data_IF_959270314367
#
_entry.id   IF_959270314367
#
_cell.length_a   1.000
_cell.length_b   1.000
_cell.length_c   1.000
_cell.angle_alpha   90.00
_cell.angle_beta   90.00
_cell.angle_gamma   90.00
#
_symmetry.space_group_name_H-M   'P 1'
#
loop_
_entity.id
_entity.type
_entity.pdbx_description
1 polymer ?
#
# COMPACT_ATOMS: atom_id res chain seq x y z
N UNK A 1 14.89 -11.18 22.52
CA UNK A 1 14.16 -10.15 22.18
C UNK A 1 15.24 -10.22 21.02
N UNK A 2 14.78 -10.12 19.63
CA UNK A 2 15.52 -9.47 18.19
C UNK A 2 15.36 -8.58 18.01
N UNK A 3 16.77 -7.99 17.67
CA UNK A 3 16.97 -6.58 17.87
C UNK A 3 15.71 -5.36 16.64
N UNK A 4 15.52 -4.55 17.34
CA UNK A 4 14.44 -3.60 17.01
C UNK A 4 15.23 -3.40 15.40
N UNK A 5 14.31 -3.23 14.27
CA UNK A 5 15.06 -2.81 13.39
C UNK A 5 14.91 -1.30 13.10
N UNK A 6 15.89 -0.31 14.31
CA UNK A 6 16.15 1.15 13.44
C UNK A 6 16.96 1.44 12.88
N UNK A 7 17.71 0.38 11.99
CA UNK A 7 18.50 1.29 11.25
C UNK A 7 18.52 0.75 9.90
N UNK A 8 17.93 -0.03 9.46
CA UNK A 8 17.37 -0.06 8.20
C UNK A 8 17.34 1.15 6.95
N UNK A 9 18.29 1.49 6.25
CA UNK A 9 17.84 2.65 5.23
C UNK A 9 16.70 2.42 4.46
N UNK A 10 15.41 2.64 4.78
CA UNK A 10 14.22 2.73 3.87
C UNK A 10 14.81 2.14 2.19
N UNK A 11 14.73 1.55 1.76
CA UNK A 11 15.25 1.07 0.40
C UNK A 11 14.44 2.03 -0.65
N UNK A 12 14.80 3.06 -1.47
CA UNK A 12 14.53 4.30 -2.04
C UNK A 12 13.38 3.82 -2.93
N UNK A 13 12.33 3.96 -1.90
CA UNK A 13 10.78 4.08 -2.66
C UNK A 13 9.94 5.54 -2.53
N UNK A 14 9.44 6.16 -3.48
CA UNK A 14 9.34 7.36 -3.30
C UNK A 14 8.16 7.08 -2.44
N UNK A 15 7.00 8.22 -2.26
CA UNK A 15 5.87 7.97 -0.95
C UNK A 15 5.16 7.35 -2.09
N UNK A 16 3.93 6.38 -1.31
CA UNK A 16 2.96 5.74 -2.03
C UNK A 16 1.41 6.76 -1.25
N UNK A 17 0.98 7.55 -1.62
CA UNK A 17 0.03 8.24 -1.42
C UNK A 17 -1.29 7.40 -2.51
N UNK A 18 -0.77 7.05 -3.89
CA UNK A 18 -1.62 6.18 -4.70
C UNK A 18 -1.31 5.36 -5.56
N UNK A 19 -1.74 4.52 -5.41
CA UNK A 19 -1.69 3.43 -6.07
C UNK A 19 -2.20 3.11 -7.30
N UNK A 20 -2.84 3.23 -8.59
CA UNK A 20 -3.38 3.15 -9.45
C UNK A 20 -3.55 2.09 -10.18
N UNK A 21 -4.87 1.63 -10.16
CA UNK A 21 -4.80 -0.12 -11.25
C UNK A 21 -5.60 0.13 -12.44
N UNK A 22 -4.58 -0.39 -13.36
CA UNK A 22 -4.10 -0.41 -14.88
C UNK A 22 -4.67 -1.93 -15.27
N UNK A 23 -5.77 -1.91 -15.87
CA UNK A 23 -6.00 -3.48 -16.90
C UNK A 23 -4.52 -3.84 -17.53
N UNK A 24 -4.27 -4.85 -17.57
CA UNK A 24 -3.44 -5.41 -18.49
C UNK A 24 -4.10 -5.66 -19.88
N UNK A 25 -2.97 -5.28 -20.70
CA UNK A 25 -3.36 -5.29 -22.43
C UNK A 25 -4.04 -4.16 -22.58
N UNK A 26 -4.43 -2.65 -21.62
CA UNK A 26 -5.13 -1.80 -22.25
C UNK A 26 -4.38 -0.46 -22.35
N UNK A 27 -3.75 -0.36 -23.80
CA UNK A 27 -2.99 0.71 -23.99
C UNK A 27 -2.98 2.01 -23.91
N UNK A 28 -4.99 2.11 -23.98
CA UNK A 28 -5.11 3.62 -24.13
C UNK A 28 -5.00 3.76 -22.52
N UNK A 29 -5.60 2.91 -21.37
CA UNK A 29 -5.53 3.44 -20.09
C UNK A 29 -4.08 3.44 -19.50
N UNK A 30 -3.16 2.65 -20.26
CA UNK A 30 -1.46 2.59 -19.25
C UNK A 30 -0.97 4.01 -20.19
N UNK A 31 -1.57 4.36 -20.88
CA UNK A 31 -0.61 5.80 -21.61
C UNK A 31 -1.64 7.10 -20.54
N UNK A 32 -2.70 6.72 -20.46
CA UNK A 32 -3.48 7.96 -19.66
C UNK A 32 -2.51 7.81 -18.19
N UNK A 33 -2.36 6.66 -17.71
CA UNK A 33 -2.23 6.70 -16.02
C UNK A 33 -0.62 6.78 -16.32
N UNK A 34 0.46 6.39 -17.09
CA UNK A 34 1.83 7.32 -16.96
C UNK A 34 1.18 8.65 -17.04
N UNK A 35 1.26 9.79 -17.80
CA UNK A 35 0.74 11.21 -17.38
C UNK A 35 0.08 11.69 -16.66
N UNK A 36 -0.06 10.66 -15.26
CA UNK A 36 -1.16 10.87 -14.09
C UNK A 36 -0.29 11.14 -13.50
N UNK A 37 -0.58 12.13 -11.73
CA UNK A 37 0.20 12.29 -10.94
C UNK A 37 -0.15 11.05 -9.77
N UNK A 38 -0.29 9.72 -10.54
CA UNK A 38 -0.05 8.41 -9.65
C UNK A 38 1.15 8.41 -8.84
N UNK A 39 1.90 8.03 -7.58
CA UNK A 39 2.92 7.99 -7.05
C UNK A 39 3.29 6.14 -8.01
N UNK A 40 2.65 5.37 -7.96
CA UNK A 40 2.92 4.07 -8.79
C UNK A 40 1.33 3.54 -9.47
N UNK A 41 1.96 2.49 -10.34
CA UNK A 41 0.81 1.99 -10.88
C UNK A 41 0.82 0.43 -11.20
N UNK A 42 -0.70 -0.34 -10.54
CA UNK A 42 -0.45 -1.76 -10.70
C UNK A 42 -1.17 -1.98 -11.77
N UNK A 43 0.09 -2.97 -12.67
CA UNK A 43 -0.62 -3.51 -14.00
C UNK A 43 -1.88 -4.57 -13.74
N UNK A 44 -2.86 -5.13 -13.60
CA UNK A 44 -3.38 -5.98 -13.19
C UNK A 44 -3.49 -7.79 -14.17
N UNK A 45 -3.27 -8.33 -13.97
CA UNK A 45 -3.36 -9.57 -14.08
C UNK A 45 -4.67 -10.62 -13.60
N UNK A 46 -5.34 -9.71 -12.54
CA UNK A 46 -6.69 -10.49 -11.99
C UNK A 46 -7.66 -10.37 -12.68
N UNK A 47 -8.16 -9.62 -12.27
CA UNK A 47 -10.19 -9.51 -12.54
C UNK A 47 -10.32 -8.64 -13.55
N UNK A 48 -9.23 -7.71 -13.67
CA UNK A 48 -9.44 -6.74 -14.93
C UNK A 48 -9.27 -7.49 -15.98
N UNK A 49 -9.02 -8.82 -16.21
CA UNK A 49 -8.39 -9.41 -17.38
C UNK A 49 -9.52 -11.04 -17.39
N UNK A 50 -10.02 -11.17 -18.48
CA UNK A 50 -10.99 -12.52 -18.59
C UNK A 50 -9.92 -13.58 -18.86
N UNK A 51 -10.67 -14.39 -18.04
CA UNK A 51 -9.85 -15.78 -18.00
C UNK A 51 -8.93 -16.28 -19.33
N UNK A 52 -9.62 -16.33 -20.48
CA UNK A 52 -9.23 -16.69 -21.55
C UNK A 52 -8.06 -15.81 -22.29
N UNK A 53 -7.81 -14.45 -21.56
CA UNK A 53 -7.08 -13.50 -22.03
C UNK A 53 -5.53 -13.52 -21.25
N UNK A 54 -5.50 -13.79 -20.19
CA UNK A 54 -4.90 -14.04 -19.16
C UNK A 54 -3.23 -14.36 -19.86
N UNK A 55 -3.32 -15.32 -20.00
CA UNK A 55 -2.33 -15.66 -20.84
C UNK A 55 -1.51 -14.70 -21.84
N UNK A 56 -2.29 -14.10 -22.70
CA UNK A 56 -1.95 -13.21 -23.84
C UNK A 56 -1.60 -11.90 -23.14
N UNK A 57 -2.27 -11.36 -22.10
CA UNK A 57 -1.56 -10.24 -21.28
C UNK A 57 -0.54 -10.28 -20.91
N UNK A 58 0.19 -11.66 -20.00
CA UNK A 58 1.64 -11.48 -19.43
C UNK A 58 2.42 -10.55 -20.15
N UNK A 59 2.75 -11.44 -22.15
CA UNK A 59 3.65 -10.60 -22.31
C UNK A 59 3.66 -9.19 -22.85
N UNK A 60 2.70 -8.68 -22.89
CA UNK A 60 2.16 -7.76 -23.04
C UNK A 60 2.51 -6.43 -21.69
N UNK A 61 1.80 -6.90 -20.65
CA UNK A 61 2.36 -6.18 -19.11
C UNK A 61 3.87 -6.22 -19.22
N UNK A 62 4.90 -7.67 -19.16
CA UNK A 62 6.44 -7.12 -19.33
C UNK A 62 6.46 -6.40 -20.25
N UNK A 63 6.47 -6.35 -22.04
CA UNK A 63 6.62 -5.18 -22.82
C UNK A 63 6.48 -3.47 -22.16
N UNK A 64 5.51 -3.58 -21.45
CA UNK A 64 5.11 -2.40 -20.68
C UNK A 64 6.41 -1.83 -19.77
N UNK A 65 6.69 -3.16 -18.85
CA UNK A 65 7.52 -2.79 -17.95
C UNK A 65 8.80 -2.33 -18.45
N UNK A 66 9.54 -3.18 -19.54
CA UNK A 66 10.54 -3.34 -20.20
C UNK A 66 10.36 -1.80 -21.27
N UNK A 67 9.66 -1.29 -21.96
CA UNK A 67 10.06 -0.04 -22.62
C UNK A 67 8.97 1.46 -22.66
N UNK A 68 7.76 1.27 -21.39
CA UNK A 68 7.88 2.46 -21.28
C UNK A 68 8.37 3.03 -20.13
N UNK A 69 8.14 4.25 -19.98
CA UNK A 69 8.86 5.52 -19.22
C UNK A 69 7.83 5.73 -17.91
N UNK A 70 8.27 5.24 -17.09
CA UNK A 70 6.83 5.13 -15.54
C UNK A 70 7.58 6.65 -15.17
N UNK A 71 8.83 7.52 -14.88
CA UNK A 71 8.93 9.05 -14.68
C UNK A 71 8.60 9.13 -13.54
N UNK A 72 9.64 7.41 -12.67
CA UNK A 72 9.59 7.24 -11.54
C UNK A 72 8.52 7.06 -10.33
N UNK A 73 7.30 6.42 -11.17
CA UNK A 73 6.62 5.80 -10.42
C UNK A 73 6.57 4.51 -9.75
N UNK A 74 6.63 3.29 -9.00
CA UNK A 74 6.24 2.36 -8.71
C UNK A 74 5.86 1.95 -9.55
N UNK A 75 6.13 0.37 -10.42
CA UNK A 75 5.79 -0.63 -10.78
C UNK A 75 5.20 -1.48 -10.56
N UNK A 76 4.34 -1.70 -10.15
CA UNK A 76 3.28 -3.54 -9.49
C UNK A 76 2.77 -3.88 -10.31
N UNK A 77 3.07 -5.00 -10.38
CA UNK A 77 1.85 -6.54 -11.18
C UNK A 77 0.90 -6.81 -10.23
N UNK A 78 -0.20 -7.04 -10.37
CA UNK A 78 -0.95 -7.43 -9.57
C UNK A 78 -1.41 -8.61 -10.34
N UNK A 79 -1.06 -10.25 -9.68
CA UNK A 79 -1.01 -11.44 -10.16
C UNK A 79 -2.54 -12.00 -9.79
N UNK A 80 -2.76 -13.25 -10.53
CA UNK A 80 -3.42 -14.10 -10.14
C UNK A 80 -3.32 -14.36 -8.06
N UNK A 81 -4.22 -15.02 -7.88
CA UNK A 81 -4.35 -15.91 -6.40
C UNK A 81 -3.57 -17.13 -6.70
N UNK A 82 -2.67 -17.40 -5.48
CA UNK A 82 -1.44 -18.47 -5.58
C UNK A 82 -2.01 -19.52 -6.04
N UNK A 83 -3.26 -19.86 -5.05
CA UNK A 83 -3.77 -21.33 -5.22
C UNK A 83 -5.05 -21.57 -7.24
N UNK A 84 -4.22 -20.72 -7.95
CA UNK A 84 -4.29 -20.81 -9.44
C UNK A 84 -3.54 -21.39 -10.26
N UNK A 85 -4.02 -21.50 -11.17
CA UNK A 85 -2.66 -22.10 -12.32
C UNK A 85 -2.26 -20.70 -13.05
N UNK A 86 -2.55 -19.77 -13.02
CA UNK A 86 -2.13 -18.49 -13.33
C UNK A 86 -0.93 -17.80 -12.70
N UNK A 87 -0.66 -17.84 -11.56
CA UNK A 87 -0.20 -17.74 -10.44
C UNK A 87 1.32 -17.50 -10.90
N UNK A 88 2.19 -18.77 -10.83
CA UNK A 88 3.75 -19.26 -10.96
C UNK A 88 3.82 -18.30 -12.63
N UNK A 89 3.28 -18.42 -13.48
CA UNK A 89 3.74 -18.04 -14.92
C UNK A 89 3.10 -16.42 -14.70
N UNK A 90 2.34 -16.00 -14.07
CA UNK A 90 2.13 -14.46 -14.25
C UNK A 90 3.84 -13.62 -13.31
N UNK A 91 4.51 -14.25 -12.69
CA UNK A 91 5.41 -14.34 -12.36
C UNK A 91 6.99 -14.22 -13.12
N UNK A 92 6.57 -15.43 -14.04
CA UNK A 92 7.41 -16.04 -14.23
C UNK A 92 8.03 -15.33 -15.62
N UNK A 93 6.93 -15.02 -16.12
CA UNK A 93 6.80 -13.97 -17.56
C UNK A 93 7.02 -12.79 -17.25
N UNK A 94 6.58 -12.27 -16.23
CA UNK A 94 7.07 -10.29 -16.27
C UNK A 94 7.92 -10.20 -15.22
N UNK A 95 8.76 -10.89 -14.15
CA UNK A 95 9.46 -10.91 -13.49
C UNK A 95 10.67 -9.76 -14.34
N UNK A 96 10.99 -9.95 -15.40
CA UNK A 96 12.37 -10.00 -16.28
C UNK A 96 11.92 -8.51 -16.67
N UNK A 97 10.88 -7.61 -16.59
CA UNK A 97 10.94 -6.28 -16.61
C UNK A 97 11.09 -5.88 -15.52
N UNK A 98 11.81 -6.17 -14.64
CA UNK A 98 11.93 -5.61 -13.07
C UNK A 98 10.69 -4.79 -12.60
N UNK A 99 9.56 -5.24 -12.53
CA UNK A 99 8.73 -4.45 -11.33
C UNK A 99 8.99 -4.11 -10.43
N UNK A 100 8.50 -3.11 -9.48
CA UNK A 100 9.11 -2.74 -7.96
C UNK A 100 8.39 -4.06 -7.20
N UNK A 101 7.72 -4.47 -7.61
CA UNK A 101 7.09 -5.50 -6.88
C UNK A 101 5.71 -5.96 -7.59
N UNK A 102 4.94 -7.41 -6.25
CA UNK A 102 3.92 -7.93 -6.98
C UNK A 102 2.84 -7.85 -5.93
N UNK A 103 1.36 -7.22 -6.07
CA UNK A 103 0.13 -7.11 -5.25
C UNK A 103 -0.29 -8.27 -5.27
N UNK A 104 0.03 -9.11 -4.15
CA UNK A 104 -0.79 -10.30 -4.21
C UNK A 104 -2.01 -10.58 -3.72
N UNK A 105 -2.85 -10.97 -4.28
CA UNK A 105 -4.06 -11.03 -4.14
C UNK A 105 -4.78 -12.28 -3.21
N UNK A 106 -6.19 -12.30 -2.33
CA UNK A 106 -6.52 -13.42 -1.79
C UNK A 106 -6.05 -14.23 -1.11
N UNK A 107 -4.55 -13.82 -0.79
CA UNK A 107 -3.82 -14.77 0.72
C UNK A 107 -4.40 -15.03 1.85
N UNK A 108 -4.34 -16.48 1.97
CA UNK A 108 -5.47 -16.95 3.02
C UNK A 108 -4.20 -17.04 4.90
N UNK A 109 -2.97 -17.29 4.48
CA UNK A 109 -2.10 -17.49 5.50
C UNK A 109 -0.98 -17.23 4.54
N UNK A 110 0.35 -17.12 5.40
CA UNK A 110 1.24 -17.04 5.24
C UNK A 110 2.30 -17.29 4.88
N UNK A 111 1.92 -18.86 4.55
CA UNK A 111 2.24 -19.76 4.01
C UNK A 111 2.02 -19.57 2.00
N UNK A 112 0.96 -18.63 1.91
CA UNK A 112 0.83 -18.70 0.08
C UNK A 112 1.37 -17.12 0.37
N UNK A 113 1.94 -16.25 1.12
CA UNK A 113 2.78 -15.54 0.62
C UNK A 113 4.22 -16.28 0.65
N UNK A 114 4.81 -16.87 1.72
CA UNK A 114 6.02 -17.75 1.73
C UNK A 114 6.30 -18.43 0.37
N UNK A 115 5.35 -19.13 -0.14
CA UNK A 115 5.41 -19.69 -1.84
C UNK A 115 5.56 -18.61 -2.41
N UNK A 116 4.77 -17.38 -2.60
CA UNK A 116 5.07 -16.34 -3.91
C UNK A 116 7.19 -16.00 -3.35
N UNK A 117 7.55 -15.82 -2.25
CA UNK A 117 8.67 -15.55 -2.19
C UNK A 117 9.44 -16.64 -2.91
N UNK A 118 9.60 -17.73 -2.59
CA UNK A 118 9.85 -18.87 -3.28
C UNK A 118 10.45 -18.42 -4.63
N UNK A 119 9.23 -18.94 -5.18
CA UNK A 119 9.15 -18.67 -6.87
C UNK A 119 9.86 -17.02 -7.00
N UNK A 120 9.59 -16.31 -6.95
CA UNK A 120 10.09 -14.68 -6.82
C UNK A 120 11.75 -14.92 -6.59
N UNK A 121 12.36 -15.83 -5.57
CA UNK A 121 13.61 -15.85 -4.80
C UNK A 121 14.26 -17.08 -6.38
N UNK A 122 13.73 -18.10 -6.86
CA UNK A 122 14.39 -18.86 -7.75
C UNK A 122 14.14 -17.69 -9.09
N UNK A 123 13.47 -16.60 -9.35
CA UNK A 123 13.92 -15.75 -10.61
C UNK A 123 14.09 -14.77 -10.75
N UNK A 124 14.76 -14.69 -9.50
CA UNK A 124 15.75 -13.63 -9.34
C UNK A 124 16.97 -14.13 -9.54
N UNK A 125 17.61 -15.02 -9.02
CA UNK A 125 19.13 -16.01 -9.33
C UNK A 125 18.78 -15.67 -10.92
N UNK A 126 17.47 -16.92 -11.65
CA UNK A 126 17.70 -17.08 -13.46
C UNK A 126 18.00 -16.04 -14.16
N UNK A 127 17.33 -14.80 -13.78
CA UNK A 127 17.20 -13.61 -14.38
C UNK A 127 18.44 -12.28 -13.90
N UNK A 128 19.27 -12.89 -12.75
CA UNK A 128 20.38 -12.15 -12.47
C UNK A 128 19.92 -10.77 -11.66
N UNK A 129 18.73 -10.52 -11.13
CA UNK A 129 18.49 -9.80 -10.12
C UNK A 129 18.86 -9.39 -9.23
N UNK A 130 18.92 -8.53 -8.15
CA UNK A 130 19.13 -8.44 -6.87
C UNK A 130 18.34 -8.79 -6.09
N UNK A 131 19.08 -9.64 -5.07
CA UNK A 131 18.33 -10.61 -4.70
C UNK A 131 17.31 -9.21 -3.28
N UNK A 132 16.24 -9.57 -3.07
CA UNK A 132 15.18 -8.95 -2.33
C UNK A 132 15.08 -7.87 -2.92
N UNK A 133 15.40 -7.44 -4.02
CA UNK A 133 14.72 -6.19 -4.94
C UNK A 133 13.07 -6.08 -5.29
N UNK A 134 12.45 -7.22 -5.67
CA UNK A 134 10.92 -7.64 -5.77
C UNK A 134 10.05 -7.12 -4.64
N UNK A 135 9.26 -6.57 -4.07
CA UNK A 135 8.51 -6.60 -2.82
C UNK A 135 7.44 -6.84 -3.45
N UNK A 136 7.11 -6.73 -2.00
CA UNK A 136 5.27 -7.81 -2.14
C UNK A 136 4.36 -6.77 -1.58
N UNK A 137 2.99 -6.42 -2.06
CA UNK A 137 2.10 -5.98 -1.66
C UNK A 137 0.29 -6.92 -1.49
N UNK A 138 0.23 -7.76 -0.36
CA UNK A 138 -0.71 -8.85 0.12
C UNK A 138 -1.72 -7.39 0.29
N UNK A 139 -3.06 -8.07 -0.58
CA UNK A 139 -4.10 -7.65 0.04
C UNK A 139 -4.94 -8.66 1.12
N UNK A 140 -4.57 -8.35 1.63
CA UNK A 140 -4.62 -9.69 3.09
C UNK A 140 -6.07 -9.91 3.49
N UNK A 141 -7.20 -9.58 3.37
CA UNK A 141 -8.48 -9.05 3.80
C UNK A 141 -9.67 -9.47 2.96
N UNK A 142 -8.95 -10.45 1.62
CA UNK A 142 -9.99 -10.13 0.65
C UNK A 142 -10.86 -11.98 0.65
N UNK A 143 -10.32 -12.32 1.88
CA UNK A 143 -11.13 -13.44 2.19
C UNK A 143 -11.13 -13.49 3.95
N UNK A 144 -12.66 -14.20 4.59
CA UNK A 144 -12.54 -14.23 5.53
C UNK A 144 -11.33 -15.19 6.49
N UNK A 145 -10.80 -16.13 5.69
CA UNK A 145 -9.48 -16.74 6.48
C UNK A 145 -8.21 -15.46 6.68
N UNK A 146 -7.86 -15.09 5.36
CA UNK A 146 -6.97 -13.72 5.27
C UNK A 146 -7.44 -12.98 6.00
N UNK A 147 -8.81 -12.21 6.30
CA UNK A 147 -8.93 -11.51 7.48
C UNK A 147 -8.24 -11.82 9.03
N UNK A 148 -8.73 -13.22 9.47
CA UNK A 148 -8.78 -14.17 10.13
C UNK A 148 -7.17 -14.35 10.59
N UNK A 149 -5.82 -14.32 9.67
CA UNK A 149 -4.76 -14.75 9.94
C UNK A 149 -3.78 -13.26 8.49
N UNK A 150 -4.00 -12.00 9.46
CA UNK A 150 -4.14 -10.94 8.71
C UNK A 150 -2.30 -10.44 9.52
N UNK A 151 -2.25 -10.97 10.28
CA UNK A 151 -0.95 -11.00 11.48
C UNK A 151 0.34 -11.65 10.47
N UNK A 152 -0.03 -12.67 10.49
CA UNK A 152 0.56 -14.12 10.10
C UNK A 152 0.90 -13.44 8.45
N UNK A 153 -0.05 -13.06 7.89
CA UNK A 153 0.50 -12.36 6.28
C UNK A 153 1.28 -11.31 6.45
N UNK A 154 0.70 -10.63 7.19
CA UNK A 154 1.63 -8.85 7.19
C UNK A 154 3.51 -8.91 7.58
N UNK A 155 3.42 -10.39 8.23
CA UNK A 155 4.48 -10.62 8.87
C UNK A 155 5.71 -11.95 8.46
N UNK A 156 4.86 -12.19 7.24
CA UNK A 156 5.73 -13.51 6.63
C UNK A 156 6.66 -13.36 5.90
N UNK A 157 7.16 -12.29 5.15
CA UNK A 157 8.69 -11.90 4.76
C UNK A 157 8.74 -10.76 4.61
N UNK A 158 10.57 -10.47 4.56
CA UNK A 158 11.20 -8.83 4.47
C UNK A 158 10.84 -8.26 3.51
N UNK A 159 10.33 -9.02 2.82
CA UNK A 159 10.17 -8.19 1.50
C UNK A 159 8.60 -8.01 0.96
N UNK A 160 7.65 -7.72 1.89
CA UNK A 160 6.70 -7.36 2.01
C UNK A 160 6.81 -6.00 2.15
N UNK A 161 6.64 -4.78 1.41
CA UNK A 161 6.55 -3.21 1.42
C UNK A 161 5.70 -2.44 1.97
N UNK A 162 4.35 -3.37 1.76
CA UNK A 162 3.00 -2.74 2.71
C UNK A 162 1.85 -3.74 2.31
N UNK A 163 0.64 -3.52 3.17
CA UNK A 163 -0.35 -4.40 3.15
C UNK A 163 -1.54 -3.56 2.77
N UNK A 164 -2.84 -4.20 2.31
CA UNK A 164 -3.84 -3.33 1.82
C UNK A 164 -4.72 -4.14 2.20
N UNK A 165 -6.51 -3.88 2.03
CA UNK A 165 -7.44 -4.27 2.33
C UNK A 165 -8.53 -4.51 1.55
N UNK A 166 -9.40 -5.77 1.31
CA UNK A 166 -10.05 -5.54 -0.10
C UNK A 166 -11.50 -6.22 0.25
N UNK A 167 -12.02 -4.93 0.27
CA UNK A 167 -13.71 -4.98 0.73
C UNK A 167 -14.50 -5.30 -0.52
N UNK A 168 -14.49 -5.20 -1.36
CA UNK A 168 -15.10 -5.86 -2.74
C UNK A 168 -15.15 -7.50 -2.20
N UNK A 169 -13.97 -7.82 -2.28
CA UNK A 169 -14.31 -9.41 -2.47
C UNK A 169 -14.45 -9.86 -0.81
N UNK A 170 -14.17 -9.36 -0.12
CA UNK A 170 -14.54 -9.90 1.21
C UNK A 170 -16.02 -9.78 1.48
N UNK A 171 -16.75 -8.72 1.46
CA UNK A 171 -18.02 -8.85 1.23
C UNK A 171 -18.42 -9.88 0.34
N UNK A 172 -18.64 -10.02 -1.09
CA UNK A 172 -18.71 -11.00 -1.42
C UNK A 172 -18.49 -12.25 -1.45
N UNK A 173 -17.60 -12.98 -0.58
CA UNK A 173 -16.98 -14.26 0.14
C UNK A 173 -18.11 -14.21 1.65
N UNK A 174 -18.30 -13.55 2.17
CA UNK A 174 -19.07 -12.95 2.98
C UNK A 174 -20.82 -13.03 2.91
N UNK A 175 -21.51 -12.64 1.40
CA UNK A 175 -22.56 -12.40 1.54
C UNK A 175 -22.95 -10.96 1.96
N UNK A 176 -22.41 -10.24 2.22
CA UNK A 176 -22.73 -8.93 2.72
C UNK A 176 -23.45 -8.15 1.96
N UNK A 177 -25.24 -7.91 1.97
CA UNK A 177 -25.98 -6.82 0.95
C UNK A 177 -25.50 -5.97 0.99
N UNK A 178 -24.44 -4.99 2.19
CA UNK A 178 -24.16 -3.57 1.81
C UNK A 178 -22.80 -3.76 3.06
N UNK A 179 -22.21 -2.61 2.41
CA UNK A 179 -20.99 -2.43 2.79
C UNK A 179 -20.97 -1.01 3.48
N UNK A 180 -21.81 -0.15 3.69
CA UNK A 180 -22.09 0.77 4.37
C UNK A 180 -23.61 1.07 4.82
N UNK A 181 -23.51 2.42 5.87
CA UNK A 181 -24.78 2.77 6.15
C UNK A 181 -25.58 3.67 4.89
N UNK A 182 -26.23 4.67 5.69
CA UNK A 182 -26.85 5.52 4.97
C UNK A 182 -26.15 7.07 4.54
N UNK A 183 -25.33 7.22 5.80
CA UNK A 183 -24.25 7.97 5.69
C UNK A 183 -22.88 7.55 5.04
N UNK A 184 -22.95 6.67 4.54
CA UNK A 184 -21.21 6.30 3.88
C UNK A 184 -20.45 5.75 4.48
N UNK A 185 -20.69 5.79 6.13
CA UNK A 185 -20.07 5.65 6.70
C UNK A 185 -19.61 3.79 6.58
N UNK A 186 -18.61 3.04 6.87
CA UNK A 186 -18.19 1.16 6.93
C UNK A 186 -19.11 0.69 7.39
N UNK A 187 -20.00 -0.35 7.43
CA UNK A 187 -20.74 -1.03 8.48
C UNK A 187 -19.72 -2.19 9.60
N UNK A 188 -19.87 -2.49 10.47
CA UNK A 188 -18.34 -3.40 11.38
C UNK A 188 -17.84 -4.23 10.63
N UNK A 189 -18.16 -4.97 9.84
CA UNK A 189 -17.12 -6.10 8.88
C UNK A 189 -16.00 -5.14 8.00
N UNK A 190 -16.48 -4.49 7.46
CA UNK A 190 -15.81 -3.55 6.54
C UNK A 190 -14.55 -2.87 7.30
N UNK A 191 -15.50 -2.63 8.85
CA UNK A 191 -14.60 -1.54 9.58
C UNK A 191 -13.76 -2.37 9.99
N UNK A 192 -14.14 -3.65 10.94
CA UNK A 192 -13.31 -4.34 11.12
C UNK A 192 -12.02 -4.62 10.56
N UNK A 193 -12.17 -5.00 8.94
CA UNK A 193 -10.84 -5.72 8.61
C UNK A 193 -9.86 -4.29 8.56
N UNK A 194 -10.41 -3.32 7.81
CA UNK A 194 -9.84 -2.22 7.77
C UNK A 194 -8.75 -1.58 8.90
N UNK A 195 -9.80 -1.38 10.09
CA UNK A 195 -8.73 -1.55 11.24
C UNK A 195 -7.64 -2.80 11.61
N UNK A 196 -7.82 -3.81 11.28
CA UNK A 196 -7.18 -4.80 11.50
C UNK A 196 -6.12 -4.52 10.12
N UNK A 197 -6.26 -4.17 9.09
CA UNK A 197 -5.23 -3.74 8.25
C UNK A 197 -4.08 -2.93 8.90
N UNK A 198 -4.74 -1.80 9.36
CA UNK A 198 -3.74 -0.59 9.90
C UNK A 198 -2.97 -1.18 11.03
N UNK A 199 -3.45 -2.07 11.91
CA UNK A 199 -2.87 -2.37 13.33
C UNK A 199 -1.90 -3.78 12.57
N UNK A 200 -2.22 -4.54 11.55
CA UNK A 200 -1.06 -5.09 11.31
C UNK A 200 0.08 -4.83 10.74
N UNK A 201 -0.50 -3.65 9.69
CA UNK A 201 0.41 -3.19 8.85
C UNK A 201 1.20 -2.63 9.87
N UNK A 202 1.50 -2.15 11.02
CA UNK A 202 1.73 -1.30 12.19
C UNK A 202 2.67 -2.12 13.26
N UNK A 203 2.26 -3.23 13.33
CA UNK A 203 2.87 -4.43 13.99
C UNK A 203 3.83 -5.04 12.60
N UNK A 204 3.89 -5.36 11.92
CA UNK A 204 4.64 -5.72 11.02
C UNK A 204 5.87 -4.52 10.83
N UNK A 205 6.10 -3.55 11.33
CA UNK A 205 6.48 -2.40 11.02
C UNK A 205 6.48 -2.22 9.05
N UNK A 206 5.53 -1.86 8.46
CA UNK A 206 5.22 -2.02 7.21
C UNK A 206 3.97 -1.03 6.66
N UNK A 207 3.98 -0.48 5.60
CA UNK A 207 3.43 0.35 5.17
C UNK A 207 1.45 -0.07 5.22
N UNK A 208 0.67 0.56 5.58
CA UNK A 208 -0.87 0.40 5.10
C UNK A 208 -1.25 1.06 4.67
N UNK A 209 -1.77 0.44 2.80
CA UNK A 209 -2.80 1.33 1.69
C UNK A 209 -3.58 0.83 1.79
N UNK A 210 -5.09 1.66 1.92
CA UNK A 210 -6.29 1.78 2.15
C UNK A 210 -6.71 1.12 0.77
N UNK A 211 -8.13 0.96 0.56
CA UNK A 211 -8.54 0.36 -0.19
C UNK A 211 -9.13 0.94 -1.68
N UNK A 212 -10.21 0.31 -2.49
CA UNK A 212 -10.62 1.37 -3.71
C UNK A 212 -11.84 1.99 -2.56
N UNK A 213 -12.13 3.45 -3.61
CA UNK A 213 -13.21 3.55 -3.48
C UNK A 213 -14.21 3.68 -5.00
N UNK A 214 -15.60 3.05 -4.66
CA UNK A 214 -16.11 2.64 -6.08
C UNK A 214 -17.15 4.07 -6.19
N UNK A 215 -17.36 4.81 -5.47
CA UNK A 215 -18.28 5.72 -6.06
C UNK A 215 -17.29 6.52 -6.79
N UNK A 216 -17.62 6.64 -8.31
CA UNK A 216 -16.42 7.81 -9.03
C UNK A 216 -16.83 9.09 -9.13
N UNK A 217 -17.94 9.05 -9.05
CA UNK A 217 -18.57 10.52 -8.98
C UNK A 217 -18.51 11.74 -7.33
N UNK A 218 -18.44 10.84 -6.22
CA UNK A 218 -18.58 11.52 -4.95
C UNK A 218 -17.02 11.36 -3.97
N UNK A 219 -16.61 12.59 -4.87
CA UNK A 219 -15.23 13.00 -4.42
C UNK A 219 -15.33 13.40 -3.25
N UNK A 220 -16.38 14.05 -2.65
CA UNK A 220 -15.73 14.26 -1.46
C UNK A 220 -16.15 12.96 -0.28
N UNK A 221 -16.97 11.82 -0.63
CA UNK A 221 -16.92 10.82 0.01
C UNK A 221 -15.52 10.37 0.07
N UNK A 222 -14.92 10.41 -0.97
CA UNK A 222 -13.52 9.88 -1.35
C UNK A 222 -12.33 10.75 -0.24
N UNK A 223 -13.01 11.91 -0.20
CA UNK A 223 -12.09 12.62 0.78
C UNK A 223 -12.49 12.82 2.06
N UNK A 224 -13.60 12.14 2.02
CA UNK A 224 -13.66 11.68 3.93
C UNK A 224 -13.19 10.69 3.91
N UNK A 225 -13.38 9.87 3.56
CA UNK A 225 -12.49 8.20 3.41
C UNK A 225 -11.06 8.01 3.52
N UNK A 226 -10.55 9.40 2.67
CA UNK A 226 -8.41 9.74 2.54
C UNK A 226 -8.04 9.83 4.05
N UNK A 227 -9.12 11.27 4.82
CA UNK A 227 -8.87 11.59 6.27
C UNK A 227 -8.90 10.68 6.91
N UNK A 228 -10.25 9.20 7.18
CA UNK A 228 -10.14 8.92 8.08
C UNK A 228 -9.66 7.86 7.77
N UNK A 229 -8.96 7.50 6.83
CA UNK A 229 -7.36 6.36 6.35
C UNK A 229 -6.12 7.20 6.97
N UNK A 230 -5.91 8.33 7.03
CA UNK A 230 -4.99 9.12 7.57
C UNK A 230 -4.73 9.24 9.02
N UNK A 231 -6.10 9.19 9.57
CA UNK A 231 -6.52 8.87 11.27
C UNK A 231 -6.10 7.82 11.89
N UNK A 232 -6.36 6.85 11.01
CA UNK A 232 -6.02 4.90 11.08
C UNK A 232 -4.79 4.64 11.04
N UNK A 233 -3.76 5.76 10.53
CA UNK A 233 -2.42 5.54 10.08
C UNK A 233 -2.45 4.64 8.11
N UNK A 234 -3.25 4.58 7.65
CA UNK A 234 -3.08 4.67 5.80
C UNK A 234 -1.91 5.69 5.63
N UNK A 235 -1.03 4.76 4.56
CA UNK A 235 -0.44 6.28 3.96
C UNK A 235 -0.23 6.44 2.83
N UNK A 236 -1.60 5.11 2.02
CA UNK A 236 -2.38 5.74 1.00
C UNK A 236 -3.26 5.39 0.88
N UNK A 237 -3.97 4.71 -0.63
CA UNK A 237 -4.95 4.59 -0.63
C UNK A 237 -4.50 4.21 -2.59
N UNK A 238 -5.75 2.67 -2.93
CA UNK A 238 -5.52 2.43 -4.12
C UNK A 238 -6.86 3.39 -5.13
N UNK A 239 -6.13 3.75 -6.02
CA UNK A 239 -7.60 4.31 -7.05
C UNK A 239 -7.62 3.12 -8.08
N UNK A 240 -8.95 3.45 -8.94
CA UNK A 240 -9.27 2.71 -9.84
C UNK A 240 -9.55 3.55 -11.18
N UNK A 241 -9.78 4.84 -10.75
CA UNK A 241 -10.03 5.93 -11.94
C UNK A 241 -9.26 7.41 -11.35
N UNK A 242 -8.64 7.87 -12.38
CA UNK A 242 -7.41 8.89 -12.67
C UNK A 242 -7.98 10.02 -11.86
N UNK A 243 -9.52 10.44 -12.49
CA UNK A 243 -10.39 11.36 -11.06
C UNK A 243 -10.67 11.32 -9.75
N UNK A 244 -9.47 10.39 -9.18
CA UNK A 244 -9.70 10.26 -7.70
C UNK A 244 -7.95 10.87 -7.26
N UNK A 245 -7.00 10.78 -8.12
CA UNK A 245 -5.59 10.52 -7.81
C UNK A 245 -5.43 11.88 -7.55
N UNK A 246 -6.00 12.95 -7.59
CA UNK A 246 -5.45 14.45 -7.22
C UNK A 246 -6.02 14.31 -5.49
N UNK A 247 -7.35 14.14 -5.58
CA UNK A 247 -8.04 14.06 -3.66
C UNK A 247 -7.14 13.67 -3.12
N UNK A 248 -6.58 12.18 -3.56
CA UNK A 248 -6.02 11.18 -2.88
C UNK A 248 -4.15 11.80 -2.56
N UNK A 249 -3.69 12.32 -3.22
CA UNK A 249 -2.71 12.26 -3.03
C UNK A 249 -2.96 13.93 -2.40
N UNK A 250 -3.99 14.69 -2.73
CA UNK A 250 -4.16 16.32 -1.41
C UNK A 250 -3.85 15.52 -0.24
N UNK A 251 -4.83 14.77 0.57
CA UNK A 251 -5.17 13.80 1.71
C UNK A 251 -4.20 13.56 2.49
N UNK A 252 -3.75 12.64 1.66
CA UNK A 252 -2.12 11.53 2.03
C UNK A 252 -1.00 12.58 2.42
N UNK A 253 -1.08 13.91 1.58
CA UNK A 253 0.06 14.61 2.04
C UNK A 253 0.18 15.25 3.22
N UNK A 254 0.86 15.20 4.15
CA UNK A 254 0.60 16.18 5.47
C UNK A 254 0.93 17.55 5.65
N UNK A 255 -0.10 18.48 5.62
CA UNK A 255 -0.35 19.81 5.29
C UNK A 255 0.70 20.68 5.87
N UNK A 256 0.93 21.81 5.47
CA UNK A 256 2.25 22.83 5.88
C UNK A 256 2.55 23.04 7.31
N UNK A 257 1.16 23.64 7.73
CA UNK A 257 1.13 23.37 9.07
C UNK A 257 1.10 22.57 10.35
N UNK A 258 0.84 21.08 9.59
CA UNK A 258 1.21 20.04 10.47
C UNK A 258 2.56 19.67 10.48
N UNK A 259 3.08 20.07 8.98
CA UNK A 259 4.65 19.45 9.46
C UNK A 259 5.24 20.60 10.15
N UNK A 260 5.13 22.12 9.69
CA UNK A 260 5.79 23.20 10.95
C UNK A 260 5.92 22.60 12.16
N UNK A 261 4.54 22.13 12.90
CA UNK A 261 4.32 22.02 14.48
C UNK A 261 4.63 20.58 14.57
N UNK A 262 5.12 19.33 13.54
CA UNK A 262 6.01 18.72 14.15
C UNK A 262 7.31 18.91 14.10
N UNK A 263 7.83 19.65 13.55
CA UNK A 263 9.23 20.12 13.61
C UNK A 263 9.41 20.70 15.06
N UNK A 264 8.54 22.15 15.04
CA UNK A 264 8.59 22.68 16.63
C UNK A 264 8.52 21.57 17.73
N UNK A 265 7.57 20.79 17.65
CA UNK A 265 7.62 19.60 19.18
C UNK A 265 8.78 19.01 19.16
N UNK A 266 9.22 18.66 17.44
CA UNK A 266 10.87 17.72 17.75
C UNK A 266 11.74 18.83 18.48
N UNK A 267 11.92 20.35 17.99
CA UNK A 267 12.48 20.86 18.67
C UNK A 267 12.71 20.73 20.17
N UNK A 268 11.23 21.00 20.46
CA UNK A 268 10.82 21.11 22.06
C UNK A 268 11.75 20.04 22.57
N UNK A 269 11.41 19.22 22.55
CA UNK A 269 11.80 17.80 22.83
C UNK A 269 13.44 17.67 23.05
N UNK A 270 13.83 18.02 22.16
CA UNK A 270 15.25 18.25 22.08
C UNK A 270 16.40 18.97 23.24
N UNK A 271 15.50 20.12 22.93
CA UNK A 271 15.14 21.25 24.25
C UNK A 271 15.31 20.82 26.09
N UNK A 272 14.05 20.03 26.24
CA UNK A 272 13.56 19.90 27.58
C UNK A 272 14.67 17.96 27.18
N UNK A 273 14.97 17.44 26.80
CA UNK A 273 15.49 16.35 27.15
C UNK A 273 17.35 16.30 27.57
N UNK A 274 17.87 17.98 26.99
CA UNK A 274 18.98 18.30 27.35
C UNK A 274 18.87 18.66 28.61
N UNK A 275 17.50 19.02 29.17
CA UNK A 275 17.58 19.28 30.61
C UNK A 275 17.06 18.63 31.96
N UNK A 276 17.28 17.50 30.65
CA UNK A 276 16.86 16.14 31.98
C UNK A 276 15.60 15.31 32.16
N UNK A 277 14.49 16.64 30.90
CA UNK A 277 13.10 16.03 31.22
C UNK A 277 12.52 15.15 29.92
N UNK A 278 11.98 14.20 30.29
CA UNK A 278 11.36 12.86 29.52
C UNK A 278 9.70 13.55 28.96
N UNK A 279 9.07 14.27 29.86
CA UNK A 279 7.69 14.93 29.38
C UNK A 279 7.65 16.40 30.11
N UNK A 280 6.88 16.75 29.09
CA UNK A 280 6.96 18.34 29.50
C UNK A 280 5.93 19.17 29.10
N UNK A 281 5.08 20.53 29.41
CA UNK A 281 4.12 20.85 28.97
C UNK A 281 4.42 22.08 27.12
N UNK A 282 3.45 22.01 26.27
CA UNK A 282 3.82 22.37 25.41
C UNK A 282 2.35 22.98 24.62
N UNK A 283 2.38 24.50 24.26
CA UNK A 283 0.48 24.62 23.91
C UNK A 283 -0.35 24.12 24.91
N UNK A 284 -0.26 23.88 26.53
CA UNK A 284 -0.91 23.45 27.39
C UNK A 284 -1.71 22.23 27.21
N UNK A 285 -0.82 21.02 26.30
CA UNK A 285 -0.72 19.90 26.86
C UNK A 285 0.60 19.01 27.25
N UNK A 286 0.37 18.12 27.91
CA UNK A 286 1.27 17.74 28.39
C UNK A 286 2.03 16.24 27.25
N UNK A 287 3.25 16.67 26.91
CA UNK A 287 4.08 16.08 25.87
C UNK A 287 5.02 15.05 26.47
N UNK A 288 4.98 13.45 26.02
CA UNK A 288 5.88 12.45 26.36
C UNK A 288 6.44 11.92 24.84
N UNK A 289 7.03 10.70 25.15
CA UNK A 289 8.09 9.99 24.17
C UNK A 289 6.99 9.27 23.13
N UNK A 290 5.83 9.04 22.95
CA UNK A 290 4.88 8.78 21.76
C UNK A 290 4.23 9.90 20.92
N UNK A 291 4.33 10.99 21.98
CA UNK A 291 4.42 12.28 20.62
C UNK A 291 5.68 12.70 20.01
N UNK A 292 6.46 12.81 20.84
CA UNK A 292 7.52 13.02 19.70
C UNK A 292 8.04 11.84 18.62
N UNK A 293 7.42 10.36 18.97
CA UNK A 293 7.07 9.52 17.71
C UNK A 293 6.16 9.69 16.82
N UNK A 294 5.08 10.46 16.88
CA UNK A 294 4.19 10.63 15.85
C UNK A 294 4.74 12.32 14.95
N UNK A 295 5.63 13.09 15.82
CA UNK A 295 5.72 14.12 15.29
C UNK A 295 6.97 13.92 13.99
N UNK A 296 7.89 12.95 14.16
CA UNK A 296 9.07 12.57 13.38
C UNK A 296 8.07 11.49 12.20
N UNK A 297 7.27 10.58 12.75
CA UNK A 297 6.50 10.35 11.23
C UNK A 297 5.93 11.42 10.29
N UNK A 298 5.30 12.19 10.78
CA UNK A 298 5.19 13.63 10.07
C UNK A 298 5.99 14.42 9.67
N UNK A 299 7.14 14.94 9.92
CA UNK A 299 8.04 15.54 9.68
C UNK A 299 8.78 14.48 8.26
N UNK A 300 8.92 13.57 9.05
CA UNK A 300 9.55 12.26 7.43
C UNK A 300 8.71 12.30 6.37
N UNK A 301 7.35 12.18 6.13
CA UNK A 301 6.43 12.40 5.33
C UNK A 301 6.23 13.28 4.67
N UNK A 302 6.40 14.72 5.52
CA UNK A 302 6.60 15.57 5.09
C UNK A 302 7.62 16.42 3.96
N UNK A 303 8.46 15.54 4.39
CA UNK A 303 10.39 15.88 3.79
C UNK A 303 9.86 15.16 2.28
N UNK A 304 9.50 13.77 2.61
CA UNK A 304 9.62 12.64 1.44
C UNK A 304 8.70 13.48 0.43
N UNK A 305 7.23 14.63 0.59
CA UNK A 305 6.56 14.69 -0.08
C UNK A 305 6.84 16.29 -0.29
N UNK A 306 7.93 17.05 -0.32
CA UNK A 306 8.51 18.03 -0.65
C UNK A 306 8.08 19.23 0.08
N UNK A 307 6.96 19.44 1.16
CA UNK A 307 6.40 20.18 2.22
C UNK A 307 7.13 20.46 3.20
N UNK A 308 8.18 19.70 3.54
CA UNK A 308 9.62 20.53 4.42
C UNK A 308 10.87 20.26 3.28
#
# INVERSE_FOLDING_TARGET
MPPRRDDAPTGGGGMRRSLHFVPGGNERMITKALASPADGLILDLEDAVTPDKKAATRPIVRRWLETLDFGGKERWVRMNPIFTDHAEADIEETIAGRPSGYVVPKPNRAEDIRRVVAIIERLEERHHLPFGSTKLLPIATETPEGLLHIREIAGASPRIAAISWGIEDLSAAMGLPRTRDAEGRYLDIPRYARVMCAVAASAAGVEAIDTVYTDIADVEGLRRECRDGVAMSFTGKISIHPGQLEAINEEFTPSREAADEAVELIAAFEAHAARGAGAFAWKGQMMDMPHLTRAKKIADRARQSGVL
#
